data_IF_777380747295
#
_entry.id   IF_777380747295
#
_cell.length_a   1.000
_cell.length_b   1.000
_cell.length_c   1.000
_cell.angle_alpha   90.00
_cell.angle_beta   90.00
_cell.angle_gamma   90.00
#
_symmetry.space_group_name_H-M   'P 1'
#
loop_
_entity.id
_entity.type
_entity.pdbx_description
1 polymer ?
#
# COMPACT_ATOMS: atom_id res chain seq x y z
N UNK A 1 -0.09 -4.88 -28.17
CA UNK A 1 -0.51 -3.92 -27.34
C UNK A 1 -1.44 -4.38 -26.09
N UNK A 2 -0.49 -4.91 -24.88
CA UNK A 2 -1.57 -5.22 -23.69
C UNK A 2 -2.77 -4.59 -23.47
N UNK A 3 -3.70 -4.78 -23.15
CA UNK A 3 -4.70 -4.04 -22.79
C UNK A 3 -4.54 -3.58 -21.22
N UNK A 4 -4.62 -2.12 -21.02
CA UNK A 4 -4.50 -1.88 -19.25
C UNK A 4 -5.26 -2.25 -18.50
N UNK A 5 -4.95 -3.37 -17.61
CA UNK A 5 -5.84 -3.89 -16.61
C UNK A 5 -6.14 -2.72 -15.87
N UNK A 6 -7.48 -2.39 -16.07
CA UNK A 6 -8.27 -1.42 -15.00
C UNK A 6 -7.77 -1.99 -13.39
N UNK A 7 -7.00 -0.92 -13.04
CA UNK A 7 -6.49 -1.33 -11.43
C UNK A 7 -7.90 -1.75 -10.68
N UNK A 8 -8.33 -2.56 -9.90
CA UNK A 8 -9.05 -3.33 -8.89
C UNK A 8 -9.59 -1.94 -8.72
N UNK A 9 -10.77 -1.33 -8.82
CA UNK A 9 -11.14 -0.91 -7.73
C UNK A 9 -11.59 -1.09 -6.34
N UNK A 10 -10.87 -0.68 -5.40
CA UNK A 10 -10.50 -0.79 -3.74
C UNK A 10 -12.10 -0.95 -3.25
N UNK A 11 -12.98 0.29 -3.74
CA UNK A 11 -14.41 0.04 -3.45
C UNK A 11 -15.48 -1.29 -3.38
N UNK A 12 -14.34 -2.03 -4.63
CA UNK A 12 -15.48 -3.18 -5.51
C UNK A 12 -14.72 -4.58 -5.28
N UNK A 13 -13.51 -4.80 -4.29
CA UNK A 13 -13.77 -5.94 -4.08
C UNK A 13 -14.85 -6.95 -3.36
N UNK A 14 -15.82 -7.29 -4.75
CA UNK A 14 -17.11 -7.44 -3.89
C UNK A 14 -16.48 -8.88 -3.46
N UNK A 15 -17.15 -9.07 -1.33
CA UNK A 15 -16.94 -10.13 -1.17
C UNK A 15 -18.04 -11.02 -2.05
N UNK A 16 -17.40 -12.63 -1.53
CA UNK A 16 -18.41 -13.59 -2.34
C UNK A 16 -19.63 -13.55 -1.59
N UNK A 17 -20.73 -13.29 -2.65
CA UNK A 17 -21.88 -13.57 -2.24
C UNK A 17 -22.43 -15.08 -1.89
N UNK A 18 -21.99 -15.01 -0.68
CA UNK A 18 -22.80 -16.47 0.07
C UNK A 18 -22.83 -16.35 1.50
N UNK A 19 -23.93 -15.99 2.16
CA UNK A 19 -23.99 -16.12 3.38
C UNK A 19 -23.32 -15.69 4.43
N UNK A 20 -22.69 -14.98 5.11
CA UNK A 20 -22.99 -14.91 6.60
C UNK A 20 -21.90 -13.15 7.03
N UNK A 21 -23.24 -12.17 7.24
CA UNK A 21 -23.23 -10.80 8.18
C UNK A 21 -22.56 -10.27 6.78
N UNK A 22 -22.95 -9.13 6.42
CA UNK A 22 -22.57 -7.55 5.79
C UNK A 22 -21.69 -7.31 7.17
N UNK A 23 -20.43 -7.14 7.35
CA UNK A 23 -19.79 -6.17 8.46
C UNK A 23 -19.75 -5.55 7.56
N UNK A 24 -20.05 -3.68 8.34
CA UNK A 24 -19.93 -2.38 7.29
C UNK A 24 -18.46 -2.20 7.52
N UNK A 25 -18.62 -1.26 6.91
CA UNK A 25 -16.65 -0.40 6.80
C UNK A 25 -16.53 0.32 8.27
N UNK A 26 -17.68 0.12 9.23
CA UNK A 26 -17.33 0.88 10.22
C UNK A 26 -16.87 -0.80 11.51
N UNK A 27 -16.64 -1.56 11.15
CA UNK A 27 -16.26 -2.08 11.93
C UNK A 27 -14.82 -2.09 12.54
N UNK A 28 -14.95 -1.33 13.81
CA UNK A 28 -13.83 -1.40 14.56
C UNK A 28 -12.97 -2.39 14.42
N UNK A 29 -12.42 -2.58 13.80
CA UNK A 29 -11.30 -3.70 14.16
C UNK A 29 -10.62 -3.04 15.50
N UNK A 30 -10.84 -3.84 16.36
CA UNK A 30 -10.18 -4.17 17.69
C UNK A 30 -8.69 -3.93 17.36
N UNK A 31 -8.01 -2.82 17.51
CA UNK A 31 -7.33 -2.89 18.05
C UNK A 31 -6.87 -3.62 19.18
N UNK A 32 -6.12 -4.48 19.41
CA UNK A 32 -5.09 -5.38 19.90
C UNK A 32 -3.89 -4.16 20.24
N UNK A 33 -3.88 -3.70 20.99
CA UNK A 33 -3.11 -2.76 21.87
C UNK A 33 -1.62 -3.59 21.08
N UNK A 34 -0.69 -2.97 20.89
CA UNK A 34 0.93 -3.94 20.35
C UNK A 34 1.29 -3.80 21.72
N UNK A 35 0.60 -4.74 22.86
CA UNK A 35 0.84 -4.97 24.23
C UNK A 35 2.04 -5.28 24.73
N UNK A 36 2.86 -5.74 23.41
CA UNK A 36 3.98 -6.58 23.70
C UNK A 36 5.40 -5.71 23.14
N UNK A 37 5.12 -4.76 22.90
CA UNK A 37 6.17 -4.41 21.69
C UNK A 37 6.57 -2.72 22.75
N UNK A 38 8.08 -2.95 23.63
CA UNK A 38 8.20 -2.04 24.16
C UNK A 38 8.08 -0.62 23.46
N UNK A 39 7.71 0.08 24.29
CA UNK A 39 7.26 1.81 23.28
C UNK A 39 8.81 2.32 23.47
N UNK A 40 9.41 2.73 22.12
CA UNK A 40 10.15 3.24 21.64
C UNK A 40 10.60 4.53 23.04
N UNK A 41 11.88 5.03 23.72
CA UNK A 41 12.09 6.09 24.79
C UNK A 41 12.85 7.13 23.91
N UNK A 42 13.36 6.98 22.89
CA UNK A 42 14.52 7.84 22.46
C UNK A 42 13.84 9.31 22.12
N UNK A 43 14.71 10.06 22.02
CA UNK A 43 14.51 11.94 21.73
C UNK A 43 14.89 12.10 19.92
N UNK A 44 14.21 12.95 19.11
CA UNK A 44 14.85 13.28 17.92
C UNK A 44 15.03 15.00 18.10
N UNK A 45 15.79 15.73 17.88
CA UNK A 45 16.49 16.82 18.09
C UNK A 45 16.86 17.56 17.09
N UNK A 46 15.82 18.69 16.65
CA UNK A 46 16.34 19.69 14.97
C UNK A 46 16.42 20.98 16.19
N UNK A 47 17.43 21.82 16.02
CA UNK A 47 17.45 23.25 16.32
C UNK A 47 17.51 23.92 15.06
N UNK A 48 17.31 25.01 14.86
CA UNK A 48 16.97 25.91 13.52
C UNK A 48 18.10 26.73 13.84
N UNK A 49 18.63 27.06 12.07
CA UNK A 49 19.96 27.59 11.56
C UNK A 49 20.42 28.61 12.09
N UNK A 50 19.97 28.99 13.26
CA UNK A 50 20.06 30.48 14.13
C UNK A 50 20.49 30.08 15.61
N UNK A 51 20.14 28.99 15.98
CA UNK A 51 20.09 28.67 17.51
C UNK A 51 18.85 29.10 18.11
N UNK A 52 17.81 29.68 17.46
CA UNK A 52 16.93 30.82 18.26
C UNK A 52 16.01 29.51 18.85
N UNK A 53 15.73 28.97 18.60
CA UNK A 53 14.80 27.58 18.45
C UNK A 53 14.79 25.75 18.50
N UNK A 54 14.76 25.17 19.09
CA UNK A 54 14.99 23.92 19.21
C UNK A 54 13.95 23.14 19.23
N UNK A 55 13.64 21.93 18.78
CA UNK A 55 12.24 21.23 18.85
C UNK A 55 12.87 19.53 18.81
N UNK A 56 12.46 19.21 20.50
CA UNK A 56 12.69 17.87 20.55
C UNK A 56 11.32 16.87 21.11
N UNK A 57 10.96 16.25 20.01
CA UNK A 57 9.94 15.09 19.44
C UNK A 57 10.26 13.84 20.81
N UNK A 58 9.28 13.31 21.77
CA UNK A 58 9.38 12.01 22.33
C UNK A 58 9.16 11.04 21.49
N UNK A 59 9.23 9.65 22.22
CA UNK A 59 9.12 8.09 21.53
C UNK A 59 9.57 7.74 20.26
N UNK A 60 10.77 8.14 20.26
CA UNK A 60 10.91 7.37 19.02
C UNK A 60 12.31 6.37 19.41
N UNK A 61 12.61 5.51 18.38
CA UNK A 61 13.47 4.92 18.32
C UNK A 61 15.23 5.61 18.40
N UNK A 62 16.17 4.74 18.89
CA UNK A 62 17.60 5.44 19.41
C UNK A 62 18.15 5.94 17.65
N UNK A 63 19.11 6.25 17.53
CA UNK A 63 19.32 6.07 16.29
C UNK A 63 18.78 6.92 14.96
N UNK A 64 17.52 7.38 15.04
CA UNK A 64 17.05 7.63 14.12
C UNK A 64 17.12 9.22 12.90
N UNK A 65 16.99 8.49 11.69
CA UNK A 65 17.51 9.69 10.68
C UNK A 65 16.41 10.27 10.88
N UNK A 66 14.51 9.92 10.76
CA UNK A 66 13.43 10.77 10.64
C UNK A 66 12.41 10.30 11.43
N UNK A 67 11.66 11.27 12.33
CA UNK A 67 11.03 10.54 13.35
C UNK A 67 9.82 9.84 12.34
N UNK A 68 9.30 8.65 13.16
CA UNK A 68 8.71 7.73 12.93
C UNK A 68 7.29 7.50 13.40
N UNK A 69 5.82 8.13 12.68
CA UNK A 69 5.03 7.91 13.46
C UNK A 69 3.58 7.03 12.87
N UNK A 70 2.68 5.91 13.46
CA UNK A 70 1.59 5.25 13.23
C UNK A 70 0.55 5.42 13.49
N UNK A 71 -0.60 4.81 12.74
CA UNK A 71 -1.50 5.15 12.72
C UNK A 71 -2.36 5.60 14.59
N UNK A 72 -3.07 6.72 14.04
CA UNK A 72 -3.60 7.78 15.79
C UNK A 72 -2.23 7.95 16.51
N UNK A 73 -0.89 7.81 15.78
CA UNK A 73 0.02 8.36 16.71
C UNK A 73 0.21 9.07 17.32
N UNK A 74 0.69 10.20 17.87
CA UNK A 74 0.73 11.31 19.13
C UNK A 74 2.24 11.79 19.08
N UNK A 75 2.31 12.93 18.05
CA UNK A 75 3.59 13.86 17.67
C UNK A 75 3.19 14.31 19.03
N UNK A 76 3.86 14.29 20.09
CA UNK A 76 4.61 14.58 21.30
C UNK A 76 5.70 15.21 21.37
N UNK A 77 6.55 16.35 22.26
CA UNK A 77 7.46 17.19 21.95
C UNK A 77 7.27 18.10 22.84
N UNK A 78 8.99 18.93 22.92
CA UNK A 78 9.18 20.18 23.85
C UNK A 78 9.70 21.53 22.85
N UNK A 79 9.26 22.53 22.63
CA UNK A 79 9.57 23.43 21.86
C UNK A 79 10.70 24.57 22.73
N UNK A 80 11.82 24.67 23.20
CA UNK A 80 12.97 25.83 23.56
C UNK A 80 13.11 26.56 23.07
N UNK A 81 13.22 27.29 23.59
CA UNK A 81 13.50 28.86 22.74
C UNK A 81 14.55 29.58 23.69
N UNK A 82 15.87 30.06 22.60
CA UNK A 82 16.77 30.91 23.25
C UNK A 82 16.38 32.50 23.68
N UNK A 83 15.65 33.07 22.98
CA UNK A 83 15.40 34.45 23.24
C UNK A 83 13.44 34.59 23.59
N UNK A 84 13.15 35.08 24.12
CA UNK A 84 11.72 35.32 24.40
C UNK A 84 10.87 36.97 24.50
N UNK A 85 11.94 37.29 24.77
CA UNK A 85 11.18 39.10 24.57
C UNK A 85 10.98 40.01 23.01
N UNK A 86 10.69 39.23 22.46
CA UNK A 86 10.12 39.78 21.10
C UNK A 86 9.35 39.02 20.66
N UNK A 87 8.48 37.98 21.39
CA UNK A 87 7.88 36.95 20.95
C UNK A 87 6.21 37.22 21.20
N UNK A 88 5.46 37.18 19.49
CA UNK A 88 4.69 37.80 19.22
C UNK A 88 3.00 36.02 19.58
N UNK A 89 3.57 34.74 19.16
CA UNK A 89 2.70 33.96 18.73
C UNK A 89 4.10 32.93 18.89
N UNK A 90 3.79 31.49 19.32
CA UNK A 90 4.53 30.09 19.53
C UNK A 90 3.00 29.10 18.90
N UNK A 91 3.53 28.66 17.69
CA UNK A 91 2.52 27.43 17.21
C UNK A 91 2.77 26.23 16.71
N UNK A 92 2.75 25.39 16.23
CA UNK A 92 3.07 24.05 16.31
C UNK A 92 2.08 23.63 15.34
N UNK A 93 2.48 22.85 13.97
CA UNK A 93 1.45 22.57 13.02
C UNK A 93 2.19 21.33 12.48
N UNK A 94 1.38 20.33 12.60
CA UNK A 94 1.46 18.79 11.48
C UNK A 94 0.96 18.58 10.45
N UNK A 95 1.63 19.12 9.44
CA UNK A 95 0.96 18.70 8.36
C UNK A 95 1.81 17.62 7.00
N UNK A 96 0.55 17.66 6.12
CA UNK A 96 1.34 16.82 4.95
C UNK A 96 1.32 17.10 3.67
N UNK A 97 1.49 16.70 2.66
CA UNK A 97 1.16 17.30 1.41
C UNK A 97 1.56 15.72 0.31
N UNK A 98 0.38 15.84 -0.49
CA UNK A 98 0.69 15.02 -1.65
C UNK A 98 0.99 15.58 -3.02
N UNK A 99 1.97 15.37 -3.52
CA UNK A 99 2.39 15.95 -5.05
C UNK A 99 2.26 14.53 -5.75
N UNK A 100 1.57 14.97 -6.79
CA UNK A 100 1.54 13.93 -8.17
C UNK A 100 1.61 15.00 -9.36
N UNK A 101 2.75 14.60 -10.21
CA UNK A 101 3.42 15.36 -11.11
C UNK A 101 3.69 14.27 -12.67
N UNK A 102 2.73 14.44 -13.60
CA UNK A 102 3.02 13.71 -14.73
C UNK A 102 3.66 14.69 -15.78
N UNK A 103 4.61 13.72 -16.43
CA UNK A 103 5.34 13.81 -16.82
C UNK A 103 5.07 14.10 -18.67
N UNK A 104 5.21 15.65 -19.51
CA UNK A 104 4.66 14.89 -20.47
C UNK A 104 4.24 16.72 -20.90
N UNK A 105 2.77 16.74 -20.67
CA UNK A 105 1.38 17.99 -20.39
C UNK A 105 0.17 16.95 -19.59
N UNK A 106 0.32 16.25 -18.22
CA UNK A 106 -0.30 15.76 -17.46
C UNK A 106 -0.93 16.56 -16.52
N UNK A 107 0.28 17.41 -16.03
CA UNK A 107 0.08 18.96 -14.80
C UNK A 107 0.76 17.86 -14.02
N UNK A 108 0.24 19.02 -12.52
CA UNK A 108 0.80 18.85 -11.45
C UNK A 108 -0.20 19.41 -10.40
N UNK A 109 -0.87 18.17 -9.55
CA UNK A 109 -1.64 18.20 -8.47
C UNK A 109 -0.80 18.38 -7.27
N UNK A 110 -0.85 18.93 -6.37
CA UNK A 110 -0.36 19.70 -5.26
C UNK A 110 -1.51 19.96 -4.21
N UNK A 111 -1.69 18.79 -2.83
CA UNK A 111 -2.83 18.57 -2.22
C UNK A 111 -2.56 18.84 -0.77
N UNK A 112 -2.53 20.05 0.03
CA UNK A 112 -2.00 19.61 1.49
C UNK A 112 -3.04 19.48 2.51
N UNK A 113 -2.29 19.11 3.17
CA UNK A 113 -3.09 18.29 4.38
C UNK A 113 -3.01 19.03 5.29
N UNK A 114 -3.61 19.17 6.36
CA UNK A 114 -3.56 19.62 7.76
C UNK A 114 -4.03 18.55 8.66
N UNK A 115 -2.91 17.75 9.81
CA UNK A 115 -3.45 17.09 10.51
C UNK A 115 -3.40 17.43 11.98
N UNK A 116 -3.16 18.76 12.42
CA UNK A 116 -3.27 19.20 13.46
C UNK A 116 -2.31 20.47 13.83
N UNK A 117 -2.86 21.86 14.58
CA UNK A 117 -2.43 22.88 15.13
C UNK A 117 -2.49 23.46 16.32
N UNK A 118 -1.35 23.81 17.15
CA UNK A 118 -1.83 23.86 18.58
C UNK A 118 -0.98 25.03 18.77
N UNK A 119 -1.70 25.96 18.99
CA UNK A 119 -1.39 27.50 20.15
C UNK A 119 -0.94 27.22 21.22
N UNK A 120 0.49 27.00 21.40
CA UNK A 120 1.52 26.98 22.28
C UNK A 120 1.40 28.16 23.50
N UNK A 121 1.31 29.80 22.99
CA UNK A 121 1.49 30.86 23.35
C UNK A 121 1.54 31.97 22.68
N UNK A 122 0.28 33.02 23.16
CA UNK A 122 0.08 34.31 22.18
C UNK A 122 0.30 35.11 23.28
N UNK A 123 1.05 36.33 23.22
CA UNK A 123 1.05 37.62 23.40
C UNK A 123 -0.27 38.06 23.55
N UNK A 124 -0.90 38.55 25.04
CA UNK A 124 -1.73 39.28 25.17
C UNK A 124 -1.31 40.71 25.75
N UNK A 125 -2.29 41.78 25.60
CA UNK A 125 -1.54 43.02 25.99
C UNK A 125 -1.46 43.24 27.21
N UNK A 126 -1.55 42.61 28.14
CA UNK A 126 -1.35 42.72 29.91
C UNK A 126 -0.31 41.38 30.37
N UNK A 127 0.26 40.67 29.33
CA UNK A 127 0.29 39.24 30.04
C UNK A 127 1.76 39.11 30.36
N UNK A 128 1.85 37.95 30.94
CA UNK A 128 3.24 37.57 31.06
C UNK A 128 4.28 36.96 29.95
N UNK A 129 5.40 37.17 30.48
CA UNK A 129 7.00 37.36 29.55
C UNK A 129 6.37 35.54 29.10
N UNK A 130 7.15 35.48 27.67
CA UNK A 130 7.15 34.15 27.23
C UNK A 130 7.64 33.33 27.64
N UNK A 131 7.16 32.14 28.02
CA UNK A 131 8.22 31.16 28.89
C UNK A 131 9.22 30.74 27.65
N UNK A 132 10.54 29.75 27.94
CA UNK A 132 11.42 29.53 27.39
C UNK A 132 11.18 27.70 26.79
N UNK A 133 10.22 27.62 27.37
CA UNK A 133 10.29 25.94 27.26
C UNK A 133 8.50 26.06 27.15
N UNK A 134 8.00 24.91 25.79
CA UNK A 134 6.66 24.38 25.93
C UNK A 134 6.21 23.05 25.39
N UNK A 135 5.41 22.70 26.42
CA UNK A 135 5.19 20.86 25.94
C UNK A 135 4.17 21.20 25.03
N UNK A 136 4.20 20.29 23.84
CA UNK A 136 2.64 20.02 23.28
C UNK A 136 2.47 18.46 22.81
N UNK A 137 1.50 18.33 22.48
CA UNK A 137 0.76 17.19 22.21
C UNK A 137 -0.04 16.96 20.67
N UNK A 138 0.15 16.70 19.37
CA UNK A 138 -1.05 16.63 18.29
C UNK A 138 -1.17 15.07 18.33
N UNK A 139 -2.76 14.25 18.23
CA UNK A 139 -2.70 13.42 17.64
C UNK A 139 -2.81 13.27 16.17
N UNK A 140 -2.62 12.27 15.55
CA UNK A 140 -2.68 12.19 14.10
C UNK A 140 -3.93 11.99 14.03
N UNK A 141 -4.38 12.70 12.95
CA UNK A 141 -5.96 12.05 12.10
C UNK A 141 -6.20 10.35 11.67
N UNK A 142 -7.12 9.36 11.76
CA UNK A 142 -7.02 8.24 10.40
C UNK A 142 -7.28 8.68 9.50
N UNK A 143 -7.66 9.82 9.26
CA UNK A 143 -8.37 10.20 7.79
C UNK A 143 -8.09 11.86 7.45
N UNK A 144 -8.09 12.45 6.23
CA UNK A 144 -8.34 13.61 5.88
C UNK A 144 -9.52 13.88 5.26
N UNK A 145 -10.14 14.89 5.10
CA UNK A 145 -10.90 15.51 3.77
C UNK A 145 -10.48 15.88 2.69
N UNK A 146 -10.49 15.60 1.41
CA UNK A 146 -10.31 16.39 -0.02
C UNK A 146 -11.48 16.54 -0.65
N UNK A 147 -11.90 17.44 -0.92
CA UNK A 147 -12.29 18.05 -2.01
C UNK A 147 -14.02 16.83 -1.67
N UNK A 148 -14.18 17.19 -0.39
CA UNK A 148 -15.47 16.96 0.11
C UNK A 148 -15.74 14.72 0.34
N UNK A 149 -14.90 14.44 0.15
CA UNK A 149 -14.40 13.41 0.29
C UNK A 149 -13.31 12.51 1.69
N UNK A 150 -13.50 11.86 2.25
CA UNK A 150 -13.32 11.26 3.72
C UNK A 150 -12.13 10.16 2.75
N UNK A 151 -10.94 10.28 3.55
CA UNK A 151 -9.99 9.20 2.87
C UNK A 151 -8.79 9.09 4.21
N UNK A 152 -8.46 8.08 4.01
CA UNK A 152 -7.42 7.60 5.28
C UNK A 152 -6.03 8.22 4.84
N UNK A 153 -5.64 8.58 5.94
CA UNK A 153 -4.22 9.37 6.37
C UNK A 153 -3.54 8.32 5.61
N UNK A 154 -2.57 8.55 4.30
CA UNK A 154 -2.02 7.69 3.43
C UNK A 154 -0.34 7.53 3.94
N UNK A 155 0.03 6.75 3.62
CA UNK A 155 1.96 6.52 4.20
C UNK A 155 2.47 7.20 3.34
N UNK A 156 3.74 7.83 4.21
CA UNK A 156 4.62 8.54 3.35
C UNK A 156 5.27 7.70 2.41
N UNK A 157 5.28 8.12 1.15
CA UNK A 157 5.08 7.19 0.01
C UNK A 157 5.96 7.85 -1.14
N UNK A 158 6.79 7.72 -1.89
CA UNK A 158 6.80 8.05 -3.29
C UNK A 158 7.06 6.76 -4.73
N UNK A 159 6.76 7.10 -5.32
CA UNK A 159 6.37 6.37 -6.47
C UNK A 159 6.95 7.16 -7.73
N UNK A 160 7.56 6.54 -8.99
CA UNK A 160 7.62 7.21 -9.73
C UNK A 160 7.95 6.12 -11.11
N UNK A 161 7.22 6.55 -12.55
CA UNK A 161 7.89 6.27 -13.60
C UNK A 161 8.37 7.22 -14.86
N UNK A 162 9.75 6.32 -15.07
CA UNK A 162 10.89 7.51 -15.82
C UNK A 162 10.21 7.22 -17.63
N UNK A 163 9.98 8.46 -18.08
CA UNK A 163 9.79 8.64 -19.54
C UNK A 163 8.79 9.08 -19.72
N UNK A 164 8.42 9.72 -20.98
CA UNK A 164 7.32 9.91 -21.71
C UNK A 164 6.33 8.65 -22.09
N UNK A 165 4.96 8.29 -21.70
CA UNK A 165 4.28 9.23 -20.71
C UNK A 165 5.02 8.31 -19.50
N UNK A 166 4.74 9.16 -18.34
CA UNK A 166 5.61 9.39 -16.79
C UNK A 166 4.89 9.69 -15.90
N UNK A 167 5.12 9.75 -14.58
CA UNK A 167 5.09 10.36 -13.47
C UNK A 167 5.80 10.47 -12.13
N UNK A 168 5.64 11.60 -11.78
CA UNK A 168 6.06 11.77 -10.00
C UNK A 168 5.45 11.63 -9.21
N UNK A 169 5.37 11.05 -8.06
CA UNK A 169 4.29 10.85 -7.02
C UNK A 169 5.35 10.87 -5.66
N UNK A 170 4.39 11.74 -4.70
CA UNK A 170 4.97 11.73 -3.29
C UNK A 170 3.97 12.35 -2.31
N UNK A 171 4.38 11.61 -1.20
CA UNK A 171 3.49 12.12 0.19
C UNK A 171 4.49 12.53 1.07
N UNK A 172 4.59 13.29 1.84
CA UNK A 172 5.66 14.21 2.90
C UNK A 172 4.54 14.55 3.74
N UNK A 173 5.35 14.91 5.22
CA UNK A 173 4.60 15.08 5.85
C UNK A 173 5.99 15.59 7.08
N UNK A 174 5.63 16.22 7.63
CA UNK A 174 6.02 17.86 8.61
C UNK A 174 6.22 18.46 9.81
N UNK A 175 6.63 18.81 10.87
CA UNK A 175 6.32 19.45 12.49
C UNK A 175 6.49 20.40 11.74
N UNK A 176 5.99 21.62 11.77
CA UNK A 176 6.09 23.16 11.80
C UNK A 176 6.27 23.99 13.38
N UNK A 177 7.21 24.08 13.85
CA UNK A 177 7.11 25.77 14.46
C UNK A 177 7.29 26.66 13.99
N UNK A 178 6.13 27.08 14.06
CA UNK A 178 6.00 28.72 13.70
C UNK A 178 6.30 30.23 14.94
N UNK A 179 7.33 30.94 15.11
CA UNK A 179 7.46 31.71 15.70
C UNK A 179 7.24 32.99 15.22
N UNK A 180 6.25 33.83 15.50
CA UNK A 180 6.01 35.19 15.39
C UNK A 180 6.54 36.51 16.20
N UNK A 181 7.63 37.05 15.26
CA UNK A 181 8.12 37.99 16.86
C UNK A 181 8.39 39.85 15.76
N UNK A 182 8.55 40.67 17.34
CA UNK A 182 8.52 42.27 16.56
C UNK A 182 9.85 42.72 17.29
N UNK A 183 10.20 43.13 15.87
CA UNK A 183 11.54 43.89 15.85
C UNK A 183 11.29 45.22 16.05
N UNK A 184 12.14 46.51 16.32
CA UNK A 184 11.94 47.60 16.15
C UNK A 184 10.48 47.98 15.68
N UNK A 185 9.30 48.06 16.90
CA UNK A 185 8.08 48.65 16.30
C UNK A 185 7.18 48.05 15.83
N UNK A 186 7.79 47.07 14.65
CA UNK A 186 7.46 46.49 13.20
C UNK A 186 7.19 44.82 13.48
N UNK A 187 6.29 44.39 12.85
CA UNK A 187 6.08 42.59 12.60
C UNK A 187 7.78 42.31 11.41
N UNK A 188 8.39 41.90 11.53
CA UNK A 188 9.50 41.16 10.46
C UNK A 188 9.22 39.70 10.80
N UNK A 189 9.42 39.27 9.68
CA UNK A 189 9.07 37.66 9.24
C UNK A 189 9.00 36.83 10.13
N UNK A 190 8.57 35.63 10.45
CA UNK A 190 8.47 34.68 11.34
C UNK A 190 9.58 33.62 11.42
N UNK A 191 10.19 32.92 12.21
CA UNK A 191 11.37 31.97 12.03
C UNK A 191 10.29 31.01 12.15
N UNK A 192 10.55 30.02 10.84
CA UNK A 192 9.82 28.61 10.93
C UNK A 192 10.76 27.34 11.33
N UNK A 193 10.83 26.27 12.31
CA UNK A 193 12.08 25.47 12.32
C UNK A 193 10.85 24.74 11.66
N UNK A 194 11.24 23.61 10.82
CA UNK A 194 10.84 22.68 10.29
C UNK A 194 11.42 20.98 9.93
N UNK A 195 10.62 20.25 10.41
CA UNK A 195 11.34 18.69 10.24
C UNK A 195 10.26 17.64 9.33
N UNK A 196 10.78 17.04 8.69
CA UNK A 196 10.04 15.90 7.97
C UNK A 196 9.68 14.70 8.94
N UNK A 197 8.79 14.23 8.69
CA UNK A 197 8.54 12.89 9.32
C UNK A 197 7.96 11.36 8.61
N UNK A 198 8.08 10.42 8.66
CA UNK A 198 7.59 8.89 8.18
C UNK A 198 6.26 8.54 8.71
N UNK A 199 5.55 8.69 8.09
CA UNK A 199 4.20 8.41 8.37
C UNK A 199 4.06 6.79 7.75
N UNK A 200 3.91 5.87 8.95
CA UNK A 200 4.07 4.37 8.31
C UNK A 200 2.66 3.81 9.16
N UNK A 201 1.35 3.40 8.97
CA UNK A 201 0.42 2.94 9.16
C UNK A 201 0.74 1.61 9.41
N UNK A 202 0.38 1.38 10.34
CA UNK A 202 0.86 -0.09 11.33
C UNK A 202 -0.61 -0.90 11.17
N UNK A 203 -1.05 -2.25 10.20
CA UNK A 203 -1.77 -3.24 9.96
C UNK A 203 -1.59 -4.74 9.90
N UNK A 204 -2.25 -5.20 10.32
CA UNK A 204 -2.18 -6.14 10.79
C UNK A 204 -3.59 -7.12 9.44
N UNK A 205 -3.51 -8.36 9.02
CA UNK A 205 -4.28 -9.57 8.50
C UNK A 205 -5.27 -9.90 9.92
N UNK A 206 -6.88 -9.50 8.90
CA UNK A 206 -7.82 -10.02 10.47
C UNK A 206 -7.97 -11.88 10.73
N UNK A 207 -7.14 -12.83 9.88
CA UNK A 207 -6.90 -14.07 9.91
C UNK A 207 -5.48 -14.60 10.07
N UNK A 208 -5.02 -15.61 10.54
CA UNK A 208 -3.68 -16.18 10.12
C UNK A 208 -3.81 -16.78 8.33
N UNK A 209 -2.98 -17.35 8.25
CA UNK A 209 -3.06 -17.79 6.57
C UNK A 209 -3.29 -19.57 7.44
N UNK A 210 -4.02 -20.31 6.45
CA UNK A 210 -4.94 -21.39 6.24
C UNK A 210 -4.06 -22.59 6.52
N UNK A 211 -4.50 -23.69 6.99
CA UNK A 211 -3.71 -24.68 6.56
C UNK A 211 -3.72 -25.42 5.20
N UNK A 212 -2.51 -25.93 4.33
CA UNK A 212 -2.44 -26.39 3.50
C UNK A 212 -3.55 -27.36 2.65
N UNK A 213 -4.00 -27.12 1.68
CA UNK A 213 -5.11 -28.22 0.69
C UNK A 213 -4.50 -29.25 0.86
N UNK A 214 -5.58 -30.04 1.15
CA UNK A 214 -5.40 -31.76 0.81
C UNK A 214 -5.82 -31.91 -0.67
N UNK A 215 -4.71 -32.36 -0.90
CA UNK A 215 -5.27 -33.74 -2.32
C UNK A 215 -6.52 -34.29 -2.23
N UNK A 216 -7.26 -34.30 -3.54
CA UNK A 216 -8.24 -35.15 -3.62
C UNK A 216 -8.29 -36.08 -5.14
N UNK A 217 -9.04 -36.87 -5.68
CA UNK A 217 -8.99 -37.46 -6.85
C UNK A 217 -8.58 -36.57 -8.13
N UNK A 218 -8.58 -35.63 -8.35
CA UNK A 218 -9.61 -34.60 -9.07
C UNK A 218 -8.53 -33.19 -8.61
N UNK A 219 -7.51 -33.03 -8.16
CA UNK A 219 -6.48 -31.73 -7.53
C UNK A 219 -7.02 -31.65 -6.47
N UNK A 220 -7.65 -30.63 -5.59
CA UNK A 220 -7.80 -30.14 -4.51
C UNK A 220 -9.22 -30.54 -3.68
N UNK A 221 -9.07 -30.65 -2.48
CA UNK A 221 -10.25 -31.03 -1.86
C UNK A 221 -10.69 -29.63 -1.72
N UNK A 222 -12.28 -28.57 -1.54
CA UNK A 222 -12.37 -27.23 -0.44
C UNK A 222 -12.32 -27.08 0.93
N UNK A 223 -12.01 -26.38 1.23
CA UNK A 223 -11.66 -25.98 2.88
C UNK A 223 -11.91 -24.47 3.02
N UNK A 224 -11.86 -24.70 4.03
CA UNK A 224 -12.37 -23.29 4.79
C UNK A 224 -10.88 -22.27 5.15
N UNK A 225 -10.96 -21.57 4.54
CA UNK A 225 -10.70 -20.38 4.57
C UNK A 225 -9.31 -20.29 3.45
N UNK A 226 -9.55 -21.21 2.36
CA UNK A 226 -8.99 -21.12 0.89
C UNK A 226 -10.65 -20.76 0.04
N UNK A 227 -10.17 -20.03 -1.30
CA UNK A 227 -10.90 -19.75 -2.12
C UNK A 227 -10.33 -20.03 -3.84
N UNK A 228 -11.42 -20.64 -4.31
CA UNK A 228 -10.63 -21.47 -5.57
C UNK A 228 -11.59 -20.17 -7.06
N UNK A 229 -10.20 -19.64 -7.46
CA UNK A 229 -10.61 -19.13 -8.68
C UNK A 229 -10.69 -19.54 -10.10
N UNK A 230 -11.69 -20.18 -10.44
CA UNK A 230 -12.04 -20.94 -11.87
C UNK A 230 -11.74 -20.05 -13.33
N UNK A 231 -10.72 -20.51 -13.88
CA UNK A 231 -10.57 -20.21 -15.41
C UNK A 231 -10.72 -20.87 -16.05
N UNK A 232 -10.59 -20.69 -17.52
CA UNK A 232 -10.63 -21.17 -18.62
C UNK A 232 -10.21 -20.82 -20.05
N UNK A 233 -8.81 -21.73 -19.97
CA UNK A 233 -7.91 -22.06 -20.94
C UNK A 233 -8.99 -22.14 -22.36
N UNK A 234 -8.82 -21.34 -23.68
CA UNK A 234 -9.86 -21.75 -24.39
C UNK A 234 -9.19 -21.78 -25.56
N UNK A 235 -9.55 -22.97 -26.38
CA UNK A 235 -9.52 -23.61 -27.65
C UNK A 235 -9.45 -22.64 -28.67
N UNK A 236 -8.83 -22.96 -29.83
CA UNK A 236 -9.37 -21.94 -30.96
C UNK A 236 -10.15 -23.11 -31.72
N UNK A 237 -11.81 -22.49 -32.68
CA UNK A 237 -12.56 -23.53 -32.64
C UNK A 237 -12.22 -24.48 -33.83
N UNK A 238 -11.18 -24.55 -34.96
CA UNK A 238 -10.51 -25.28 -35.50
C UNK A 238 -10.13 -26.23 -35.00
N UNK A 239 -9.25 -26.55 -33.42
CA UNK A 239 -8.68 -27.51 -32.96
C UNK A 239 -9.22 -28.87 -32.86
N UNK A 240 -10.59 -28.73 -32.79
CA UNK A 240 -10.81 -30.32 -31.80
C UNK A 240 -10.86 -30.16 -30.74
N UNK A 241 -10.18 -29.74 -30.09
CA UNK A 241 -9.64 -29.72 -28.41
C UNK A 241 -10.49 -29.00 -27.65
N UNK A 242 -10.52 -29.67 -26.34
CA UNK A 242 -11.37 -29.33 -25.36
C UNK A 242 -10.82 -27.96 -24.05
N UNK A 243 -11.59 -27.38 -23.95
CA UNK A 243 -10.98 -26.23 -23.25
C UNK A 243 -10.32 -26.86 -21.70
N UNK A 244 -9.04 -26.03 -21.24
CA UNK A 244 -8.28 -26.53 -20.14
C UNK A 244 -8.91 -25.55 -19.07
N UNK A 245 -9.49 -26.41 -18.10
CA UNK A 245 -10.28 -25.65 -16.43
C UNK A 245 -8.94 -25.22 -15.67
N UNK A 246 -8.49 -24.52 -15.45
CA UNK A 246 -7.94 -23.70 -14.45
C UNK A 246 -8.33 -23.42 -13.11
N UNK A 247 -8.00 -23.94 -12.27
CA UNK A 247 -8.33 -23.39 -11.05
C UNK A 247 -7.24 -23.01 -10.00
N UNK A 248 -7.49 -21.81 -9.72
CA UNK A 248 -5.90 -21.11 -8.37
C UNK A 248 -6.78 -20.93 -7.37
N UNK A 249 -6.22 -21.71 -6.13
CA UNK A 249 -6.69 -21.51 -4.69
C UNK A 249 -5.60 -20.40 -4.02
N UNK A 250 -5.95 -19.60 -3.57
CA UNK A 250 -5.41 -18.61 -2.81
C UNK A 250 -6.00 -18.72 -1.15
N UNK A 251 -5.11 -17.83 0.08
CA UNK A 251 -6.04 -17.72 1.25
C UNK A 251 -7.34 -16.83 0.79
N UNK A 252 -8.34 -17.28 1.78
CA UNK A 252 -9.72 -16.70 1.18
C UNK A 252 -9.87 -15.06 2.12
N UNK A 253 -8.23 -14.70 3.04
CA UNK A 253 -8.23 -13.80 3.67
C UNK A 253 -7.65 -12.66 2.55
N UNK A 254 -7.10 -13.05 1.64
CA UNK A 254 -6.68 -11.70 1.00
C UNK A 254 -5.85 -10.79 1.43
N UNK A 255 -5.50 -10.51 2.39
CA UNK A 255 -4.80 -9.69 3.60
C UNK A 255 -3.41 -10.64 4.26
N UNK A 256 -2.03 -10.25 3.58
CA UNK A 256 -0.88 -11.06 4.06
C UNK A 256 -0.26 -10.11 4.77
N UNK A 257 0.70 -10.42 5.60
CA UNK A 257 2.05 -9.58 5.79
C UNK A 257 2.90 -9.98 4.85
N UNK A 258 3.70 -8.66 5.12
CA UNK A 258 5.03 -8.49 4.48
C UNK A 258 6.03 -9.10 4.38
N UNK A 259 6.45 -9.77 5.27
CA UNK A 259 6.92 -10.75 5.55
C UNK A 259 6.60 -12.27 5.58
N UNK A 260 5.46 -12.57 5.50
CA UNK A 260 5.16 -14.09 5.31
C UNK A 260 5.37 -14.63 4.17
N UNK A 261 5.33 -15.80 3.84
CA UNK A 261 5.50 -16.18 2.38
C UNK A 261 3.87 -16.87 2.18
N UNK A 262 3.44 -16.36 0.94
CA UNK A 262 2.09 -16.77 0.62
C UNK A 262 1.92 -17.80 0.45
N UNK A 263 1.13 -18.98 0.68
CA UNK A 263 0.57 -20.16 -0.04
C UNK A 263 -0.40 -19.94 -1.07
N UNK A 264 -0.09 -20.82 -2.38
CA UNK A 264 -1.06 -21.32 -3.35
C UNK A 264 -1.05 -22.74 -3.66
N UNK A 265 -2.25 -22.75 -4.13
CA UNK A 265 -2.54 -24.21 -5.06
C UNK A 265 -2.78 -23.93 -6.59
N UNK A 266 -2.42 -24.38 -6.97
CA UNK A 266 -3.28 -24.58 -8.77
C UNK A 266 -3.20 -26.13 -9.60
N UNK A 267 -4.50 -26.10 -9.41
CA UNK A 267 -5.05 -27.40 -10.30
C UNK A 267 -5.26 -27.34 -12.46
N UNK A 268 -4.81 -27.98 -12.91
CA UNK A 268 -5.43 -28.10 -14.76
C UNK A 268 -6.57 -28.97 -14.68
N UNK A 269 -7.51 -29.06 -15.31
CA UNK A 269 -8.09 -30.14 -15.88
C UNK A 269 -8.79 -30.38 -17.77
N UNK A 270 -8.67 -30.97 -17.91
CA UNK A 270 -8.96 -31.36 -19.58
C UNK A 270 -9.63 -32.73 -19.35
N UNK A 271 -9.77 -33.01 -20.69
CA UNK A 271 -10.86 -34.40 -21.10
C UNK A 271 -9.81 -35.00 -21.95
N UNK A 272 -8.59 -34.23 -22.31
CA UNK A 272 -7.23 -35.45 -22.48
C UNK A 272 -6.16 -34.87 -22.35
N UNK A 273 -5.04 -36.30 -21.87
CA UNK A 273 -4.11 -36.02 -21.44
C UNK A 273 -3.06 -35.22 -21.82
N UNK A 274 -3.18 -35.84 -23.46
CA UNK A 274 -1.86 -35.31 -24.11
C UNK A 274 -1.79 -33.23 -24.05
N UNK A 275 -2.70 -32.90 -23.72
CA UNK A 275 -3.05 -31.56 -23.72
C UNK A 275 -2.19 -30.75 -22.60
N UNK A 276 -2.41 -30.98 -21.39
CA UNK A 276 -2.21 -30.69 -19.88
C UNK A 276 -0.45 -30.33 -19.58
N UNK A 277 -0.05 -31.35 -20.26
CA UNK A 277 1.25 -31.45 -20.09
C UNK A 277 2.15 -30.18 -20.35
N UNK A 278 2.03 -29.46 -21.56
CA UNK A 278 2.23 -28.33 -21.89
C UNK A 278 2.29 -27.08 -20.90
N UNK A 279 1.53 -27.31 -20.04
CA UNK A 279 1.34 -25.86 -18.87
C UNK A 279 1.44 -26.31 -17.53
N UNK A 280 2.75 -27.06 -17.98
CA UNK A 280 3.34 -27.51 -16.65
C UNK A 280 4.36 -26.21 -16.01
N UNK A 281 4.42 -25.85 -14.57
CA UNK A 281 5.17 -24.81 -14.10
C UNK A 281 6.94 -24.85 -14.62
N UNK A 282 6.90 -25.99 -14.26
CA UNK A 282 8.09 -26.21 -14.93
C UNK A 282 8.39 -26.38 -16.03
N UNK A 283 9.91 -25.97 -16.85
CA UNK A 283 10.19 -26.07 -18.29
C UNK A 283 11.65 -26.72 -18.09
N UNK A 284 12.40 -27.01 -19.09
CA UNK A 284 13.96 -27.12 -19.34
C UNK A 284 14.47 -26.12 -18.89
N UNK A 285 15.64 -26.14 -18.53
CA UNK A 285 16.63 -24.78 -17.41
C UNK A 285 16.56 -23.74 -19.41
N UNK A 286 16.16 -22.79 -19.05
CA UNK A 286 15.78 -21.80 -20.42
C UNK A 286 14.46 -22.09 -21.38
N UNK A 287 13.74 -22.92 -21.36
CA UNK A 287 12.11 -22.49 -21.06
C UNK A 287 11.46 -21.60 -20.59
N UNK A 288 11.09 -20.72 -20.96
CA UNK A 288 9.62 -19.94 -21.10
C UNK A 288 8.29 -21.02 -19.38
N UNK A 289 8.28 -20.74 -18.54
CA UNK A 289 7.40 -21.27 -17.82
C UNK A 289 6.02 -20.97 -18.12
N UNK A 290 5.36 -21.85 -18.60
CA UNK A 290 4.12 -21.86 -19.45
C UNK A 290 3.19 -21.01 -17.90
N UNK A 291 3.09 -21.59 -17.03
CA UNK A 291 2.30 -21.34 -15.79
C UNK A 291 3.24 -20.40 -14.98
N UNK A 292 2.90 -18.77 -15.01
CA UNK A 292 3.12 -17.96 -13.79
C UNK A 292 2.51 -17.38 -12.34
N UNK A 293 2.93 -17.18 -11.79
CA UNK A 293 2.12 -16.53 -10.32
C UNK A 293 2.53 -15.42 -10.00
N UNK A 294 2.44 -14.36 -10.35
CA UNK A 294 3.36 -13.22 -9.56
C UNK A 294 2.03 -12.52 -8.79
N UNK A 295 2.91 -11.85 -7.75
CA UNK A 295 2.12 -10.52 -6.47
C UNK A 295 3.04 -9.44 -6.89
N UNK A 296 2.28 -8.39 -7.73
CA UNK A 296 2.63 -7.49 -8.57
C UNK A 296 2.11 -5.73 -7.28
N UNK A 297 2.38 -4.70 -7.88
CA UNK A 297 2.16 -3.50 -6.79
C UNK A 297 1.91 -2.67 -8.43
N UNK A 298 0.89 -2.20 -8.27
CA UNK A 298 0.51 -0.96 -9.26
C UNK A 298 -0.07 -0.23 -8.31
N UNK A 299 1.43 1.31 -8.68
CA UNK A 299 1.30 2.63 -8.52
C UNK A 299 0.57 3.31 -9.76
N UNK A 300 -0.75 3.75 -9.62
CA UNK A 300 -1.60 4.34 -11.04
C UNK A 300 -1.85 6.21 -10.44
N UNK A 301 -1.40 7.39 -11.36
CA UNK A 301 -1.73 8.30 -11.01
C UNK A 301 -2.71 8.64 -12.28
N UNK A 302 -3.56 9.82 -11.78
CA UNK A 302 -4.45 10.35 -12.18
C UNK A 302 -4.90 11.91 -12.14
N UNK A 303 -3.70 12.62 -12.93
CA UNK A 303 -4.00 14.44 -12.54
C UNK A 303 -4.71 14.72 -13.22
N UNK A 304 -5.36 14.42 -13.91
CA UNK A 304 -6.61 15.04 -14.75
C UNK A 304 -8.13 15.07 -13.97
N UNK A 305 -8.32 13.90 -13.41
CA UNK A 305 -9.22 13.49 -13.09
C UNK A 305 -10.73 13.43 -14.18
N UNK A 306 -10.33 13.95 -15.27
CA UNK A 306 -11.09 13.78 -16.44
C UNK A 306 -11.07 12.82 -17.64
N UNK A 307 -12.43 12.66 -18.27
CA UNK A 307 -11.99 11.59 -19.32
C UNK A 307 -11.98 12.50 -20.27
N UNK A 308 -10.74 12.24 -20.96
CA UNK A 308 -10.29 12.85 -22.13
C UNK A 308 -10.77 11.86 -23.56
N UNK A 309 -11.74 12.19 -24.11
CA UNK A 309 -12.59 11.53 -25.15
C UNK A 309 -13.01 10.21 -24.93
N UNK A 310 -13.53 9.97 -23.46
CA UNK A 310 -14.15 9.00 -22.76
C UNK A 310 -13.36 7.98 -22.60
N UNK A 311 -12.35 8.34 -22.24
CA UNK A 311 -10.76 7.67 -21.99
C UNK A 311 -10.04 7.61 -20.49
N UNK A 312 -10.28 7.49 -19.99
CA UNK A 312 -9.17 7.32 -18.45
C UNK A 312 -7.52 7.81 -19.45
N UNK A 313 -7.02 8.69 -18.78
CA UNK A 313 -6.23 9.21 -18.73
C UNK A 313 -4.68 8.53 -18.10
N UNK A 314 -5.04 7.21 -17.19
CA UNK A 314 -4.59 7.23 -15.82
C UNK A 314 -3.16 7.00 -16.35
N UNK A 315 -2.03 7.24 -15.82
CA UNK A 315 -0.52 6.50 -16.37
C UNK A 315 -0.11 5.88 -14.85
N UNK A 316 0.42 4.09 -15.04
CA UNK A 316 0.75 3.37 -13.87
C UNK A 316 1.98 2.65 -14.42
N UNK A 317 2.33 2.25 -13.05
CA UNK A 317 3.61 1.67 -12.87
C UNK A 317 3.38 0.26 -12.51
N UNK A 318 3.80 -0.97 -13.04
CA UNK A 318 3.35 -2.14 -12.11
C UNK A 318 5.25 -2.55 -12.22
N UNK A 319 5.58 -3.04 -10.59
CA UNK A 319 6.43 -3.47 -10.23
C UNK A 319 6.18 -5.46 -9.66
N UNK A 320 6.41 -6.17 -10.34
CA UNK A 320 6.58 -7.43 -9.35
C UNK A 320 7.24 -7.64 -8.07
N UNK A 321 7.06 -7.97 -7.11
CA UNK A 321 7.13 -8.21 -5.54
C UNK A 321 7.17 -9.19 -4.91
N UNK A 322 7.00 -10.15 -5.81
CA UNK A 322 6.80 -11.30 -5.38
C UNK A 322 6.85 -12.23 -6.47
N UNK A 323 7.08 -13.55 -6.96
CA UNK A 323 7.35 -14.49 -7.72
C UNK A 323 6.52 -16.06 -6.89
N UNK A 324 6.13 -16.62 -7.46
CA UNK A 324 5.55 -17.93 -7.24
C UNK A 324 6.28 -18.94 -7.60
N UNK A 325 7.15 -19.75 -6.53
CA UNK A 325 7.88 -20.44 -6.42
C UNK A 325 6.90 -22.31 -6.32
N UNK A 326 6.78 -22.71 -7.41
CA UNK A 326 6.06 -24.02 -7.73
C UNK A 326 6.68 -25.27 -6.73
N UNK A 327 5.91 -25.81 -6.27
CA UNK A 327 6.79 -26.95 -5.74
C UNK A 327 6.22 -28.51 -6.33
N UNK A 328 6.24 -29.29 -6.04
CA UNK A 328 5.95 -30.90 -5.90
C UNK A 328 4.20 -31.09 -6.49
N UNK A 329 3.87 -31.42 -7.76
CA UNK A 329 2.94 -31.42 -8.32
C UNK A 329 1.98 -32.54 -7.88
N UNK A 330 1.29 -32.91 -7.91
CA UNK A 330 0.10 -34.41 -8.86
C UNK A 330 -0.50 -34.63 -9.66
N UNK A 331 -0.64 -35.40 -10.85
CA UNK A 331 -1.00 -35.73 -11.85
C UNK A 331 -1.65 -36.77 -12.01
N UNK A 332 -2.32 -37.04 -13.14
CA UNK A 332 -3.06 -37.91 -13.27
C UNK A 332 -3.86 -37.92 -14.57
N UNK A 333 -4.25 -38.92 -15.49
CA UNK A 333 -4.63 -38.77 -16.97
C UNK A 333 -5.47 -37.55 -17.21
N UNK A 334 -5.85 -36.78 -16.50
CA UNK A 334 -7.25 -35.53 -17.34
C UNK A 334 -6.54 -34.44 -16.35
N UNK A 335 -5.51 -34.24 -15.54
CA UNK A 335 -5.16 -33.41 -14.46
C UNK A 335 -3.99 -33.47 -14.09
N UNK A 336 -3.83 -31.96 -14.02
CA UNK A 336 -2.40 -31.64 -13.33
C UNK A 336 -2.55 -30.89 -12.05
N UNK A 337 -1.73 -31.03 -11.09
CA UNK A 337 -1.59 -29.87 -9.86
C UNK A 337 -0.76 -29.50 -8.92
N UNK A 338 -0.37 -28.12 -8.44
CA UNK A 338 0.88 -27.94 -7.75
C UNK A 338 0.31 -27.45 -6.68
N UNK A 339 1.32 -27.27 -5.67
CA UNK A 339 1.24 -26.65 -4.85
C UNK A 339 2.26 -25.62 -4.57
N UNK A 340 2.30 -24.30 -4.14
CA UNK A 340 3.55 -23.33 -4.06
C UNK A 340 3.57 -22.31 -3.36
N UNK A 341 4.28 -21.35 -3.42
CA UNK A 341 3.95 -19.98 -2.12
C UNK A 341 4.97 -18.89 -3.06
N UNK A 342 4.57 -18.05 -2.14
CA UNK A 342 4.84 -16.39 -3.29
C UNK A 342 5.90 -16.28 -2.12
N UNK A 343 7.19 -15.71 -2.30
CA UNK A 343 7.62 -14.73 -1.18
C UNK A 343 7.58 -13.23 -1.41
N UNK A 344 7.15 -12.42 -0.33
CA UNK A 344 7.56 -10.91 -0.52
C UNK A 344 8.39 -10.71 -0.73
N UNK A 345 8.59 -9.71 -1.74
CA UNK A 345 10.06 -8.36 -1.25
C UNK A 345 9.76 -7.50 -0.58
N UNK A 346 10.48 -7.32 0.18
CA UNK A 346 10.54 -5.91 1.30
C UNK A 346 9.56 -4.97 1.09
N UNK A 347 8.21 -4.57 1.03
CA UNK A 347 7.72 -3.28 0.67
C UNK A 347 7.35 -2.76 2.43
N UNK A 348 7.96 -1.33 2.60
CA UNK A 348 7.78 -1.02 3.60
C UNK A 348 6.52 -0.17 3.54
N UNK A 349 5.21 0.12 3.03
CA UNK A 349 3.93 0.31 2.94
C UNK A 349 2.88 -0.67 2.22
N UNK A 350 1.76 -0.74 2.17
CA UNK A 350 0.72 -0.99 1.84
C UNK A 350 0.20 -0.22 1.08
N UNK A 351 -0.80 -0.82 0.38
CA UNK A 351 -1.60 -0.57 -0.55
C UNK A 351 -2.68 0.52 -0.04
N UNK A 352 -2.94 2.00 -0.83
CA UNK A 352 -3.66 2.82 -0.61
C UNK A 352 -4.48 3.61 -1.80
N UNK A 353 -5.58 4.38 -1.53
CA UNK A 353 -5.82 5.26 -2.92
C UNK A 353 -6.34 6.72 -2.04
N UNK A 354 -6.42 7.67 -3.42
CA UNK A 354 -6.14 8.76 -3.09
C UNK A 354 -7.07 9.01 -4.32
N UNK A 355 -7.33 10.22 -4.53
CA UNK A 355 -8.34 10.47 -5.74
C UNK A 355 -7.57 10.81 -7.13
N UNK A 356 -6.28 10.96 -6.72
CA UNK A 356 -4.94 11.62 -8.33
C UNK A 356 -4.10 10.70 -7.89
N UNK A 357 -3.76 9.61 -6.79
CA UNK A 357 -2.69 8.77 -7.06
C UNK A 357 -2.79 7.20 -5.94
N UNK A 358 -2.80 6.43 -6.40
CA UNK A 358 -3.07 4.76 -5.52
C UNK A 358 -1.90 3.92 -5.69
N UNK A 359 -2.38 2.74 -4.71
CA UNK A 359 -0.79 2.01 -4.76
C UNK A 359 -1.84 0.96 -4.28
N UNK A 360 -2.03 -0.11 -5.15
CA UNK A 360 -2.31 -1.50 -5.17
C UNK A 360 -2.05 -2.80 -5.33
N UNK A 361 -2.42 -3.80 -4.71
CA UNK A 361 -1.60 -5.07 -4.86
C UNK A 361 -2.50 -5.91 -5.22
N UNK A 362 -2.07 -6.86 -5.73
CA UNK A 362 -2.65 -8.26 -6.28
C UNK A 362 -1.46 -9.62 -7.05
N UNK A 363 -2.57 -10.76 -7.17
CA UNK A 363 -2.04 -11.56 -8.06
C UNK A 363 -2.60 -11.37 -9.03
N UNK A 364 -1.16 -12.21 -9.76
CA UNK A 364 -1.35 -11.93 -11.46
C UNK A 364 -0.70 -13.46 -12.34
N UNK A 365 -1.84 -14.41 -12.24
CA UNK A 365 -1.75 -15.63 -12.95
C UNK A 365 -1.80 -15.12 -14.17
N UNK A 366 -0.90 -15.74 -14.89
CA UNK A 366 0.07 -16.08 -16.27
C UNK A 366 -0.31 -17.29 -17.01
N UNK A 367 -1.16 -17.99 -17.62
CA UNK A 367 -0.83 -19.16 -18.02
C UNK A 367 -0.56 -18.95 -19.83
N UNK A 368 0.42 -19.22 -20.55
CA UNK A 368 0.89 -18.88 -21.96
C UNK A 368 1.53 -20.42 -22.45
N UNK A 369 0.72 -20.52 -23.31
CA UNK A 369 1.18 -22.27 -24.54
C UNK A 369 2.92 -21.97 -24.65
N UNK A 370 3.31 -23.11 -24.70
CA UNK A 370 4.75 -22.81 -25.30
C UNK A 370 5.36 -22.33 -26.03
N UNK A 371 4.46 -22.48 -27.43
CA UNK A 371 4.55 -21.45 -29.02
C UNK A 371 3.19 -20.93 -29.32
N UNK A 372 2.79 -19.69 -28.59
CA UNK A 372 1.67 -19.02 -29.09
C UNK A 372 0.98 -19.10 -30.30
N UNK A 373 2.18 -19.32 -31.44
CA UNK A 373 1.80 -19.16 -32.76
C UNK A 373 1.03 -20.48 -33.35
N UNK A 374 1.59 -21.66 -32.51
CA UNK A 374 0.98 -23.30 -33.04
C UNK A 374 0.59 -23.76 -32.15
N UNK A 375 0.00 -22.88 -31.55
CA UNK A 375 -0.64 -23.48 -29.84
C UNK A 375 -2.07 -23.80 -30.35
N UNK A 376 -2.45 -24.71 -29.83
CA UNK A 376 -4.36 -24.19 -30.18
C UNK A 376 -5.25 -23.47 -29.16
N UNK A 377 -4.45 -23.72 -28.01
CA UNK A 377 -4.50 -22.75 -26.89
C UNK A 377 -4.63 -21.20 -26.61
N UNK A 378 -5.34 -20.11 -26.40
CA UNK A 378 -4.79 -19.15 -25.84
C UNK A 378 -5.02 -18.92 -24.85
N UNK A 379 -3.75 -18.46 -24.34
CA UNK A 379 -3.33 -18.10 -22.86
C UNK A 379 -3.74 -17.29 -22.22
N UNK A 380 -3.84 -16.63 -20.71
CA UNK A 380 -5.21 -16.31 -19.75
C UNK A 380 -3.69 -15.50 -19.22
N UNK A 381 -4.61 -14.65 -18.40
CA UNK A 381 -3.84 -13.43 -18.05
C UNK A 381 -4.60 -12.63 -16.90
N UNK A 382 -5.11 -13.18 -15.34
CA UNK A 382 -5.97 -12.87 -14.36
C UNK A 382 -5.19 -12.40 -13.30
N UNK A 383 -5.97 -11.29 -12.98
CA UNK A 383 -5.70 -10.72 -11.95
C UNK A 383 -6.92 -10.76 -10.66
N UNK A 384 -6.14 -11.05 -9.37
CA UNK A 384 -6.61 -10.73 -8.01
C UNK A 384 -6.18 -10.18 -6.63
N UNK A 385 -7.05 -8.66 -6.79
CA UNK A 385 -6.55 -8.03 -5.50
C UNK A 385 -6.64 -8.69 -4.17
N UNK A 386 -5.55 -8.26 -3.59
CA UNK A 386 -5.06 -8.61 -2.81
C UNK A 386 -4.71 -7.26 -1.35
N UNK A 387 -4.46 -7.62 -0.01
CA UNK A 387 -4.43 -6.39 0.59
C UNK A 387 -3.04 -6.94 1.12
N UNK A 388 -1.41 -6.03 0.93
CA UNK A 388 -0.58 -5.62 2.69
C UNK A 388 -1.34 -5.64 4.02
N UNK A 389 -0.19 -6.27 4.84
CA UNK A 389 -0.08 -5.72 5.98
C UNK A 389 0.93 -5.67 6.54
N UNK A 390 1.75 -4.46 7.31
CA UNK A 390 3.06 -4.04 8.19
C UNK A 390 3.22 -5.23 9.48
N UNK A 391 2.01 -5.74 10.11
CA UNK A 391 2.65 -6.52 11.23
C UNK A 391 1.75 -7.41 11.26
N UNK A 392 2.61 -9.01 11.68
CA UNK A 392 1.71 -10.03 11.83
C UNK A 392 0.33 -10.05 11.91
N UNK A 393 -0.27 -11.36 11.87
CA UNK A 393 -1.61 -11.89 12.85
C UNK A 393 -1.28 -11.91 14.17
N UNK A 394 -2.18 -11.12 15.31
CA UNK A 394 -1.74 -11.71 16.42
C UNK A 394 -3.54 -12.29 17.11
N UNK A 395 -3.51 -13.36 17.65
CA UNK A 395 -4.07 -14.20 18.31
C UNK A 395 -5.37 -13.18 19.14
#
# INVERSE_FOLDING_TARGET
MSEALEPPTYEEALLPSSSSAERSLDEQILHIPAAHLPLPQGEFIVSSNNGHARLRLSGQEEDIELPVYGIGGEVSGIVELAKTDSILSVDVTVEGRIKVHELGEGGQIDTPILLGSVQLWTKADNASPCPSTFSFSVTLPRSFESEGKTYPLPPSHSAQLKGVPGFDAGINYWISVSIKSKKFGLAIGGNTLSTPFIYYPRTSPVHSLPAPLEWAKKGFTEQVGWKAYTYAIKTYPKSGLANIIVKLYVPASRAFWVSDSIPFHISFESESDKTITEFQPFGPAGALHATRLQLIRQSTSDVRGALVHNTKTNIWRTDSIGEGIFGPGTDGATWLSFSGHIPIEPVKVTGFSLRHFSVTDGFVLTVTPPDVTKSPFIGIRETIAVRLATDPWLE
#
